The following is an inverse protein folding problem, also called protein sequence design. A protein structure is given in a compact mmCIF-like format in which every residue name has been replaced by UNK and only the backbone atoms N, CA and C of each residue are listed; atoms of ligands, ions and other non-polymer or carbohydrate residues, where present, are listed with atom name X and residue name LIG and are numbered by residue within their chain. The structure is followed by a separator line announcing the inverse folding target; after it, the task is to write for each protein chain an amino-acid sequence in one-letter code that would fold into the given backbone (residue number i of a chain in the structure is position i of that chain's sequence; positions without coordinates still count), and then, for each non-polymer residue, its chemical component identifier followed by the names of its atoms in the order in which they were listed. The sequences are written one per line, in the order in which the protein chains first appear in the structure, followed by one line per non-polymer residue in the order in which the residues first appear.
data_IF_106411781056
#
_entry.id   IF_106411781056
#
_cell.length_a   1.000
_cell.length_b   1.000
_cell.length_c   1.000
_cell.angle_alpha   90.00
_cell.angle_beta   90.00
_cell.angle_gamma   90.00
#
_symmetry.space_group_name_H-M   'P 1'
#
loop_
_entity.id
_entity.type
_entity.pdbx_description
1 polymer ?
#
# COMPACT_ATOMS: atom_id res chain seq x y z
N UNK A 1 -4.70 9.56 -8.54
CA UNK A 1 -5.15 11.02 -9.04
C UNK A 1 -6.73 10.47 -9.52
N UNK A 2 -7.80 10.08 -8.43
CA UNK A 2 -8.70 9.81 -8.43
C UNK A 2 -9.45 10.85 -7.55
N UNK A 3 -9.14 11.82 -6.92
CA UNK A 3 -9.28 12.89 -6.06
C UNK A 3 -10.61 13.69 -6.56
N UNK A 4 -10.92 13.52 -8.09
CA UNK A 4 -11.99 14.90 -8.91
C UNK A 4 -12.70 13.53 -9.28
N UNK A 5 -12.58 12.54 -8.93
CA UNK A 5 -13.88 11.65 -9.61
C UNK A 5 -15.51 12.79 -9.61
N UNK A 6 -15.95 12.83 -10.82
CA UNK A 6 -17.84 13.80 -11.09
C UNK A 6 -18.51 12.20 -11.55
N UNK A 7 -19.69 12.88 -11.88
CA UNK A 7 -20.67 11.78 -12.81
C UNK A 7 -20.35 11.79 -13.90
N UNK A 8 -19.54 12.78 -14.70
CA UNK A 8 -19.04 12.79 -16.02
C UNK A 8 -18.03 12.76 -16.77
N UNK A 9 -16.80 11.75 -15.41
CA UNK A 9 -15.93 11.59 -15.84
C UNK A 9 -15.90 9.99 -16.88
N UNK A 10 -15.35 10.60 -18.08
CA UNK A 10 -14.61 9.56 -19.25
C UNK A 10 -13.88 7.67 -18.58
N UNK A 11 -14.30 7.27 -19.11
CA UNK A 11 -13.44 5.86 -18.93
C UNK A 11 -11.93 6.07 -19.11
N UNK A 12 -11.55 6.52 -20.32
CA UNK A 12 -10.24 6.82 -20.44
C UNK A 12 -9.64 8.17 -19.40
N UNK A 13 -10.27 8.80 -18.64
CA UNK A 13 -9.55 9.75 -17.50
C UNK A 13 -9.25 8.79 -16.79
N UNK A 14 -9.70 7.84 -16.44
CA UNK A 14 -9.37 6.84 -15.52
C UNK A 14 -8.33 5.46 -15.62
N UNK A 15 -7.96 5.53 -16.95
CA UNK A 15 -6.40 5.00 -17.48
C UNK A 15 -5.05 5.31 -16.64
N UNK A 16 -4.95 6.53 -16.80
CA UNK A 16 -3.67 6.82 -16.39
C UNK A 16 -3.60 6.45 -14.38
N UNK A 17 -4.50 6.39 -13.74
CA UNK A 17 -4.61 5.58 -12.84
C UNK A 17 -4.49 4.29 -12.88
N UNK A 18 -5.27 3.62 -13.38
CA UNK A 18 -4.95 2.19 -13.66
C UNK A 18 -3.85 1.61 -13.81
N UNK A 19 -3.22 2.45 -15.06
CA UNK A 19 -1.74 2.04 -15.57
C UNK A 19 -0.63 2.33 -14.50
N UNK A 20 -0.71 3.64 -13.78
CA UNK A 20 0.15 3.59 -12.57
C UNK A 20 -0.30 2.94 -11.25
N UNK A 21 -1.56 2.02 -11.43
CA UNK A 21 -1.46 1.16 -10.22
C UNK A 21 -1.21 -0.03 -10.04
N UNK A 22 -1.17 -0.84 -12.20
CA UNK A 22 -0.54 -2.17 -12.28
C UNK A 22 0.70 -1.81 -12.56
N UNK A 23 1.73 -0.52 -12.75
CA UNK A 23 2.99 -0.61 -12.71
C UNK A 23 3.33 -0.53 -11.24
N UNK A 24 2.94 -0.07 -10.65
CA UNK A 24 2.93 0.55 -9.04
C UNK A 24 3.34 -1.27 -8.61
N UNK A 25 2.12 -1.38 -8.42
CA UNK A 25 2.31 -3.26 -8.14
C UNK A 25 3.24 -4.12 -8.40
N UNK A 26 3.16 -4.31 -9.79
CA UNK A 26 4.74 -5.03 -10.64
C UNK A 26 5.90 -4.90 -9.85
N UNK A 27 5.85 -3.26 -9.85
CA UNK A 27 7.07 -2.88 -9.46
C UNK A 27 7.86 -3.20 -8.35
N UNK A 28 6.56 -3.10 -6.98
CA UNK A 28 6.92 -3.52 -5.65
C UNK A 28 6.63 -4.87 -5.32
N UNK A 29 5.58 -5.67 -6.11
CA UNK A 29 5.22 -7.23 -5.88
C UNK A 29 7.26 -8.00 -5.54
N UNK A 30 7.16 -8.32 -6.29
CA UNK A 30 8.72 -8.82 -6.63
C UNK A 30 9.91 -8.33 -6.08
N UNK A 31 10.20 -7.52 -5.80
CA UNK A 31 11.28 -6.22 -4.58
C UNK A 31 10.89 -6.59 -3.58
N UNK A 32 9.85 -6.53 -3.06
CA UNK A 32 9.32 -6.18 -1.55
C UNK A 32 9.29 -8.05 -1.22
N UNK A 33 8.70 -8.95 -1.94
CA UNK A 33 9.06 -10.18 -1.87
C UNK A 33 10.03 -10.98 -1.62
N UNK A 34 10.84 -10.33 -2.00
CA UNK A 34 12.99 -10.85 -2.35
C UNK A 34 13.11 -10.33 -1.40
N UNK A 35 12.98 -9.09 -0.52
CA UNK A 35 13.65 -8.25 0.07
C UNK A 35 13.28 -8.75 1.15
N UNK A 36 11.50 -9.06 1.87
CA UNK A 36 10.99 -9.75 2.69
C UNK A 36 12.15 -11.61 2.82
N UNK A 37 12.53 -11.90 2.19
CA UNK A 37 13.04 -13.06 2.74
C UNK A 37 14.85 -13.56 2.30
N UNK A 38 14.99 -12.51 1.34
CA UNK A 38 16.71 -12.15 1.18
C UNK A 38 17.66 -12.00 2.90
N UNK A 39 18.49 -13.50 2.75
CA UNK A 39 19.10 -14.18 3.82
C UNK A 39 18.44 -14.38 4.75
N UNK A 40 17.30 -15.26 4.72
CA UNK A 40 16.73 -16.40 5.42
C UNK A 40 17.55 -17.60 4.63
N UNK A 41 17.27 -18.73 5.91
CA UNK A 41 18.41 -19.59 5.56
C UNK A 41 17.42 -20.62 4.77
N UNK A 42 17.42 -21.57 3.98
CA UNK A 42 16.84 -22.40 3.36
C UNK A 42 15.70 -23.34 3.97
N UNK A 43 15.76 -24.07 4.88
CA UNK A 43 15.56 -24.61 5.64
C UNK A 43 13.73 -23.60 6.74
N UNK A 44 14.25 -22.61 6.41
CA UNK A 44 13.16 -21.44 6.77
C UNK A 44 12.04 -20.27 5.86
N UNK A 45 12.76 -21.07 4.33
CA UNK A 45 12.05 -20.36 3.78
C UNK A 45 10.92 -20.35 3.65
N UNK A 46 10.13 -21.60 3.88
CA UNK A 46 8.64 -22.32 3.90
C UNK A 46 7.57 -20.96 5.00
N UNK A 47 8.88 -20.66 6.10
CA UNK A 47 8.17 -20.06 7.61
C UNK A 47 8.33 -18.90 6.94
N UNK A 48 9.15 -17.82 6.58
CA UNK A 48 9.19 -16.41 6.31
C UNK A 48 8.05 -16.09 5.28
N UNK A 49 8.08 -17.25 4.08
CA UNK A 49 6.91 -17.11 3.01
C UNK A 49 5.94 -16.91 3.48
N UNK A 50 5.40 -18.03 4.48
CA UNK A 50 4.46 -18.17 5.46
C UNK A 50 4.03 -16.88 6.08
N UNK A 51 4.52 -16.75 6.67
CA UNK A 51 4.62 -15.61 7.26
C UNK A 51 4.27 -14.09 6.78
N UNK A 52 5.14 -13.63 5.30
CA UNK A 52 5.06 -12.88 4.51
C UNK A 52 3.43 -12.93 3.94
N UNK A 53 2.74 -13.80 3.71
CA UNK A 53 1.75 -14.41 2.90
C UNK A 53 0.79 -14.04 4.11
N UNK A 54 0.86 -14.18 4.77
CA UNK A 54 -0.11 -14.25 6.08
C UNK A 54 -0.61 -12.66 6.63
N UNK A 55 0.80 -11.95 6.59
CA UNK A 55 1.34 -10.78 6.66
C UNK A 55 0.38 -9.54 5.13
N UNK A 56 0.60 -9.79 4.16
CA UNK A 56 -0.02 -8.90 3.12
C UNK A 56 -1.48 -9.73 2.98
N UNK A 57 -1.71 -11.24 3.23
CA UNK A 57 -3.69 -10.85 3.20
C UNK A 57 -4.37 -10.46 4.57
N UNK A 58 -3.71 -10.25 5.60
CA UNK A 58 -4.10 -9.61 6.93
C UNK A 58 -3.70 -7.91 6.30
N UNK A 59 -3.16 -7.60 6.14
CA UNK A 59 -2.73 -6.54 5.36
C UNK A 59 -3.85 -5.70 5.05
N UNK A 60 -4.07 -6.76 3.79
CA UNK A 60 -5.02 -6.42 2.78
C UNK A 60 -6.56 -6.40 3.11
N UNK A 61 -6.73 -7.17 4.31
CA UNK A 61 -8.20 -7.04 5.10
C UNK A 61 -8.15 -6.01 5.51
N UNK A 62 -7.11 -5.63 6.53
CA UNK A 62 -7.23 -4.13 7.89
C UNK A 62 -7.10 -3.18 6.56
N UNK A 63 -6.69 -2.96 5.63
CA UNK A 63 -6.73 -1.83 4.48
C UNK A 63 -8.10 -1.49 3.99
N UNK A 64 -8.43 -2.62 3.77
CA UNK A 64 -10.15 -2.51 2.70
C UNK A 64 -10.74 -2.17 3.81
N UNK A 65 -11.15 -2.65 5.55
CA UNK A 65 -12.12 -2.81 6.70
C UNK A 65 -11.80 -1.05 6.79
N UNK A 66 -10.51 -0.70 7.31
CA UNK A 66 -10.39 0.96 7.07
C UNK A 66 -11.25 1.93 6.10
N UNK A 67 -10.91 1.21 4.57
CA UNK A 67 -11.75 2.17 3.71
C UNK A 67 -13.36 1.90 3.87
N UNK A 68 -13.63 1.08 4.12
CA UNK A 68 -14.97 0.79 4.21
C UNK A 68 -15.51 1.57 5.14
N UNK A 69 -14.88 1.51 6.56
CA UNK A 69 -15.34 2.28 8.13
C UNK A 69 -15.55 3.54 7.81
N UNK A 70 -13.90 4.34 7.10
CA UNK A 70 -14.37 5.20 6.80
C UNK A 70 -15.32 5.86 5.94
N UNK A 71 -16.16 5.37 4.80
CA UNK A 71 -17.05 5.58 3.42
C UNK A 71 -18.02 5.78 4.95
N UNK A 72 -18.71 4.04 5.21
CA UNK A 72 -19.99 4.42 5.96
C UNK A 72 -19.86 5.30 6.94
N UNK A 73 -18.75 5.70 7.80
CA UNK A 73 -18.72 7.25 8.74
C UNK A 73 -18.99 8.03 8.15
N UNK A 74 -18.51 8.49 6.63
CA UNK A 74 -19.05 9.54 5.94
C UNK A 74 -19.93 9.85 5.35
N UNK A 75 -20.69 8.69 5.12
CA UNK A 75 -22.26 8.83 4.57
C UNK A 75 -23.24 8.96 5.60
N UNK A 76 -22.65 9.14 7.32
CA UNK A 76 -23.66 9.52 8.00
C UNK A 76 -24.15 10.87 8.62
N UNK A 77 -23.29 11.39 7.79
CA UNK A 77 -23.42 13.37 7.84
C UNK A 77 -24.63 14.03 6.92
N UNK A 78 -25.10 14.88 8.10
CA UNK A 78 -26.24 15.43 7.41
C UNK A 78 -25.68 16.44 6.04
N UNK A 79 -26.28 16.54 4.59
CA UNK A 79 -25.80 16.29 3.55
C UNK A 79 -25.01 15.77 2.72
N UNK A 80 -24.33 14.95 3.35
CA UNK A 80 -23.46 14.50 2.12
C UNK A 80 -23.79 13.52 1.24
N UNK A 81 -23.31 13.62 0.10
CA UNK A 81 -23.53 12.89 -1.67
C UNK A 81 -22.74 11.59 -1.21
N UNK A 82 -23.20 10.53 -1.68
CA UNK A 82 -22.36 9.41 -1.91
C UNK A 82 -21.30 8.87 -2.73
N UNK A 83 -20.52 10.67 -3.56
CA UNK A 83 -19.42 10.62 -4.35
C UNK A 83 -18.67 11.13 -3.25
N UNK A 84 -18.99 12.00 -2.16
CA UNK A 84 -18.04 12.85 -1.32
C UNK A 84 -17.33 11.91 -0.55
N UNK A 85 -18.42 10.60 0.36
CA UNK A 85 -18.19 9.90 0.99
C UNK A 85 -16.73 8.79 -0.05
N UNK A 86 -17.10 8.53 -0.82
CA UNK A 86 -16.33 7.74 -1.23
C UNK A 86 -14.78 8.31 -1.80
N UNK A 87 -14.78 9.76 -1.89
CA UNK A 87 -14.03 10.60 -1.67
C UNK A 87 -12.84 10.78 -0.57
N UNK A 88 -13.82 11.02 0.39
CA UNK A 88 -13.12 10.55 1.98
C UNK A 88 -12.47 9.11 2.10
N UNK A 89 -13.16 8.48 1.47
CA UNK A 89 -12.52 6.87 1.67
C UNK A 89 -11.43 6.67 1.08
N UNK A 90 -11.28 7.27 -0.22
CA UNK A 90 -9.96 7.43 -0.79
C UNK A 90 -8.68 8.43 -0.06
N UNK A 91 -8.90 9.09 1.12
CA UNK A 91 -7.67 9.51 1.83
C UNK A 91 -7.06 8.10 2.49
N UNK A 92 -7.58 7.48 2.96
CA UNK A 92 -7.16 6.10 3.91
C UNK A 92 -5.53 5.19 2.82
N UNK A 93 -5.53 4.97 1.41
CA UNK A 93 -5.14 4.33 0.87
C UNK A 93 -4.03 5.16 0.32
N UNK A 94 -3.99 6.76 0.60
CA UNK A 94 -3.24 7.62 0.12
C UNK A 94 -2.59 8.20 1.27
N UNK A 95 -2.88 8.10 2.39
CA UNK A 95 -2.10 8.59 3.95
C UNK A 95 -1.74 6.89 4.15
N UNK A 96 -2.15 5.62 4.05
CA UNK A 96 -1.16 4.65 3.84
C UNK A 96 0.36 4.20 3.22
N UNK A 97 -0.34 4.90 1.47
CA UNK A 97 1.06 4.57 0.37
C UNK A 97 2.00 5.64 1.41
N UNK A 98 1.93 6.94 1.96
CA UNK A 98 2.42 7.77 2.18
C UNK A 98 3.41 7.31 3.76
N UNK A 99 2.63 6.59 4.40
CA UNK A 99 3.12 5.91 5.57
C UNK A 99 4.20 4.26 5.03
N UNK A 100 3.91 3.99 4.09
CA UNK A 100 4.57 2.71 3.80
C UNK A 100 5.70 3.34 3.10
N UNK A 101 5.83 4.59 2.34
CA UNK A 101 7.10 5.06 1.63
C UNK A 101 7.91 5.99 2.15
N UNK A 102 7.86 6.44 3.45
CA UNK A 102 7.95 7.52 4.59
C UNK A 102 9.16 5.79 5.72
N UNK A 103 8.33 4.88 5.70
CA UNK A 103 8.76 3.39 6.96
C UNK A 103 10.26 3.08 5.94
N UNK A 104 9.29 2.89 4.61
CA UNK A 104 10.53 2.41 3.52
C UNK A 104 11.72 3.59 3.62
N UNK A 105 11.63 4.57 3.51
CA UNK A 105 12.62 5.15 3.22
C UNK A 105 13.93 5.93 4.65
N UNK A 106 12.83 5.08 5.93
CA UNK A 106 13.47 5.25 7.28
C UNK A 106 14.11 3.80 7.18
N UNK A 107 13.89 2.63 6.71
CA UNK A 107 14.31 1.70 6.89
C UNK A 107 15.63 1.92 6.53
N UNK A 108 15.59 2.26 4.82
CA UNK A 108 16.55 1.85 3.96
C UNK A 108 18.12 2.88 4.73
N UNK A 109 17.68 4.20 5.29
CA UNK A 109 18.14 4.49 5.64
C UNK A 109 19.13 3.97 7.20
N UNK A 110 18.67 3.52 7.77
CA UNK A 110 19.31 2.98 8.92
C UNK A 110 19.86 1.42 8.72
N UNK A 111 19.54 1.11 7.36
CA UNK A 111 20.81 -0.16 6.98
C UNK A 111 21.93 0.28 6.44
N UNK A 112 21.81 1.80 5.60
CA UNK A 112 23.48 2.37 5.02
C UNK A 112 24.14 3.12 6.61
N UNK A 113 23.69 2.75 7.41
CA UNK A 113 24.39 3.41 8.61
C UNK A 113 25.01 2.32 9.25
N UNK A 114 24.89 0.77 9.27
CA UNK A 114 25.75 0.40 9.50
C UNK A 114 26.90 -0.02 8.79
N UNK A 115 28.47 0.27 9.37
CA UNK A 115 29.54 0.41 8.95
C UNK A 115 30.17 -1.24 8.28
N UNK A 116 30.37 -1.22 7.40
CA UNK A 116 31.05 -1.93 7.27
C UNK A 116 32.48 -2.78 7.57
N UNK A 117 31.99 -3.59 8.65
CA UNK A 117 33.43 -3.74 9.25
C UNK A 117 34.17 -4.80 8.25
N UNK A 118 35.27 -4.16 7.96
CA UNK A 118 36.66 -4.40 7.63
C UNK A 118 37.14 -5.43 8.19
N UNK A 119 37.03 -6.89 7.83
CA UNK A 119 37.85 -7.77 8.02
C UNK A 119 38.91 -7.92 7.50
N UNK A 120 40.22 -7.18 8.30
CA UNK A 120 41.86 -7.62 7.61
C UNK A 120 42.22 -8.78 7.41
#
# INVERSE_FOLDING_TARGET
LFLPVTADWTYAAMLPTMLLLGLAFSLAYGPLTMAATEGVAEERQGLAGGLLYTAMQFGTALGLSAVTAVNVAALGGDGVTGLDSIRTALLVPVVAGVLAVLVTAFGLRARAAEPAVSVG
#
